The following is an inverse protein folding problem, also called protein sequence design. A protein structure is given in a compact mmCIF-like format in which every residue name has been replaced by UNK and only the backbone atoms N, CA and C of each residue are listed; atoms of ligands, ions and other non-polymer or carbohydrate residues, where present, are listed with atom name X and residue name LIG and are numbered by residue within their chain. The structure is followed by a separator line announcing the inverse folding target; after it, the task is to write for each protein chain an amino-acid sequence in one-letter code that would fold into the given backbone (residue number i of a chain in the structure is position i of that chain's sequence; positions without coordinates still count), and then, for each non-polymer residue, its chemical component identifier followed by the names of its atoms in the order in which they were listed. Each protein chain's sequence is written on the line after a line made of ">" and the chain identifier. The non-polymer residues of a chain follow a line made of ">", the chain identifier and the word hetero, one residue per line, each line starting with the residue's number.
data_IF_080275095041
#
_entry.id   IF_080275095041
#
_cell.length_a   1.000
_cell.length_b   1.000
_cell.length_c   1.000
_cell.angle_alpha   90.00
_cell.angle_beta   90.00
_cell.angle_gamma   90.00
#
_symmetry.space_group_name_H-M   'P 1'
#
loop_
_entity.id
_entity.type
_entity.pdbx_description
1 polymer ?
#
# COMPACT_ATOMS: atom_id res chain seq x y z
N UNK A 1 3.72 -0.23 44.29
CA UNK A 1 2.10 -0.97 43.23
C UNK A 1 1.99 -0.29 42.50
N UNK A 2 2.92 -0.90 41.24
CA UNK A 2 3.32 -0.16 39.91
C UNK A 2 2.28 -1.08 39.16
N UNK A 3 1.27 -0.40 38.61
CA UNK A 3 0.26 -1.08 37.49
C UNK A 3 1.02 -0.48 36.38
N UNK A 4 1.42 -1.67 35.75
CA UNK A 4 1.94 -1.07 34.75
C UNK A 4 1.18 -1.94 33.41
N UNK A 5 0.13 -0.64 32.91
CA UNK A 5 -0.92 -1.37 31.97
C UNK A 5 0.36 -0.73 30.76
N UNK A 6 0.60 -1.79 29.83
CA UNK A 6 0.79 -1.42 29.03
C UNK A 6 -0.05 -0.90 27.93
N UNK A 7 0.41 0.65 27.59
CA UNK A 7 -0.52 1.69 26.69
C UNK A 7 -0.16 0.91 25.38
N UNK A 8 -0.51 0.11 24.88
CA UNK A 8 -0.21 0.26 23.33
C UNK A 8 -0.07 1.50 22.67
N UNK A 9 1.02 2.29 22.34
CA UNK A 9 0.94 3.25 21.58
C UNK A 9 0.65 3.35 19.97
N UNK A 10 -0.25 4.30 19.78
CA UNK A 10 -0.87 4.39 18.51
C UNK A 10 -0.10 6.15 18.22
N UNK A 11 0.99 5.80 16.89
CA UNK A 11 1.34 6.91 16.46
C UNK A 11 0.63 8.05 15.71
N UNK A 12 0.45 9.29 15.87
CA UNK A 12 -0.02 10.46 15.07
C UNK A 12 0.92 10.71 13.91
N UNK A 13 -0.22 10.02 12.63
CA UNK A 13 0.42 10.22 11.25
C UNK A 13 -0.22 11.96 10.62
N UNK A 14 -1.42 12.25 11.08
CA UNK A 14 -1.70 13.35 10.50
C UNK A 14 -1.55 14.45 11.66
N UNK A 15 -0.42 15.29 11.91
CA UNK A 15 -0.18 16.49 12.99
C UNK A 15 -1.48 17.63 12.74
N UNK A 16 -1.79 17.72 11.56
CA UNK A 16 -3.07 18.66 11.14
C UNK A 16 -4.42 18.40 11.92
N UNK A 17 -4.58 17.07 12.03
CA UNK A 17 -6.06 16.84 12.15
C UNK A 17 -6.13 15.74 13.55
N UNK A 18 -4.67 15.34 13.91
CA UNK A 18 -4.33 14.68 15.38
C UNK A 18 -5.05 13.14 15.06
N UNK A 19 -4.81 12.61 13.68
CA UNK A 19 -5.33 11.35 12.80
C UNK A 19 -4.24 10.44 13.16
N UNK A 20 -4.76 9.22 13.93
CA UNK A 20 -3.22 8.27 13.98
C UNK A 20 -3.33 7.18 13.09
N UNK A 21 -2.19 6.96 13.06
CA UNK A 21 -2.21 5.00 12.28
C UNK A 21 -2.91 4.32 12.42
N UNK A 22 -3.84 3.81 13.38
CA UNK A 22 -4.79 2.71 13.69
C UNK A 22 -5.82 3.28 12.66
N UNK A 23 -6.24 4.77 12.93
CA UNK A 23 -7.46 5.17 12.14
C UNK A 23 -7.29 5.27 10.98
N UNK A 24 -6.45 6.08 9.86
CA UNK A 24 -5.93 5.48 8.80
C UNK A 24 -6.34 4.23 8.31
N UNK A 25 -5.73 3.36 8.91
CA UNK A 25 -5.56 1.73 8.36
C UNK A 25 -7.01 1.45 8.94
N UNK A 26 -7.56 1.68 9.24
CA UNK A 26 -8.90 0.89 9.94
C UNK A 26 -9.98 1.71 8.61
N UNK A 27 -10.01 3.21 8.18
CA UNK A 27 -10.96 4.01 7.05
C UNK A 27 -10.17 2.97 5.88
N UNK A 28 -9.36 2.36 5.30
CA UNK A 28 -8.58 2.19 4.04
C UNK A 28 -9.51 0.75 3.90
N UNK A 29 -9.27 -0.35 5.01
CA UNK A 29 -9.43 -1.17 5.41
C UNK A 29 -11.35 -1.59 5.11
N UNK A 30 -11.82 -0.46 5.51
CA UNK A 30 -13.07 -0.60 5.57
C UNK A 30 -13.88 -0.54 4.53
N UNK A 31 -13.46 0.88 3.57
CA UNK A 31 -13.91 1.43 2.72
C UNK A 31 -13.14 0.84 1.12
N UNK A 32 -12.22 -0.18 0.88
CA UNK A 32 -10.76 -0.42 0.06
C UNK A 32 -10.71 0.52 -0.34
N UNK A 33 -10.10 1.28 0.39
CA UNK A 33 -9.55 2.45 -0.46
C UNK A 33 -8.14 2.74 -1.13
N UNK A 34 -8.08 3.48 -1.92
CA UNK A 34 -6.97 2.94 -2.98
C UNK A 34 -6.51 4.95 -3.47
N UNK A 35 -7.21 5.71 -3.53
CA UNK A 35 -6.65 6.69 -3.10
C UNK A 35 -6.32 8.25 -1.78
N UNK A 36 -5.62 8.63 -2.18
CA UNK A 36 -5.08 9.84 -0.68
C UNK A 36 -6.46 10.68 -0.68
N UNK A 37 -6.81 11.06 -1.62
CA UNK A 37 -8.26 11.82 -1.55
C UNK A 37 -9.56 10.85 -1.23
N UNK A 38 -9.33 9.83 -1.43
CA UNK A 38 -10.73 8.92 -0.28
C UNK A 38 -10.24 9.15 0.78
N UNK A 39 -8.84 8.76 1.38
CA UNK A 39 -8.92 8.82 2.90
C UNK A 39 -9.34 10.37 3.74
N UNK A 40 -8.90 11.33 2.86
CA UNK A 40 -9.46 12.76 3.21
C UNK A 40 -10.45 12.80 3.18
N UNK A 41 -11.35 12.24 2.48
CA UNK A 41 -13.01 12.19 2.67
C UNK A 41 -13.73 11.44 3.56
N UNK A 42 -12.57 10.33 4.25
CA UNK A 42 -13.32 9.51 5.34
C UNK A 42 -13.07 9.81 6.52
N UNK A 43 -11.47 10.48 6.38
CA UNK A 43 -11.04 11.14 7.93
C UNK A 43 -10.34 12.33 8.07
N UNK A 44 -10.56 13.51 6.89
CA UNK A 44 -9.61 14.38 7.20
C UNK A 44 -8.01 14.48 6.80
N UNK A 45 -7.55 13.09 7.28
CA UNK A 45 -6.28 12.76 6.88
C UNK A 45 -5.70 12.87 5.24
N UNK A 46 -4.31 14.62 5.22
CA UNK A 46 -4.32 14.33 3.88
C UNK A 46 -4.76 15.63 3.26
N UNK A 47 -5.90 16.17 3.77
CA UNK A 47 -6.49 17.51 3.27
C UNK A 47 -5.78 18.67 3.54
N UNK A 48 -4.89 18.88 4.46
CA UNK A 48 -4.22 20.25 4.42
C UNK A 48 -2.69 20.44 4.10
N UNK A 49 -1.66 20.04 4.96
CA UNK A 49 -0.08 20.07 4.50
C UNK A 49 0.39 19.39 3.51
N UNK A 50 -0.66 17.95 3.34
CA UNK A 50 -0.01 17.34 2.16
C UNK A 50 1.66 16.16 3.06
N UNK A 51 2.19 16.64 4.60
CA UNK A 51 3.47 16.52 5.10
C UNK A 51 2.92 14.50 5.37
N UNK A 52 1.97 14.17 5.67
CA UNK A 52 1.74 12.73 5.85
C UNK A 52 1.21 11.78 4.51
N UNK A 53 1.26 12.54 3.46
CA UNK A 53 0.87 11.75 1.97
C UNK A 53 1.70 10.64 1.72
N UNK A 54 3.17 10.48 1.98
CA UNK A 54 3.82 9.75 1.60
C UNK A 54 3.52 8.40 2.70
N UNK A 55 3.60 8.32 3.80
CA UNK A 55 2.73 7.34 4.69
C UNK A 55 1.35 6.32 4.63
N UNK A 56 0.51 7.63 4.22
CA UNK A 56 -0.90 7.08 3.83
C UNK A 56 -0.89 6.11 2.29
N UNK A 57 -0.19 6.47 1.53
CA UNK A 57 0.39 6.26 0.35
C UNK A 57 0.59 4.73 0.35
N UNK A 58 1.62 4.35 1.63
CA UNK A 58 2.49 3.43 1.97
C UNK A 58 1.57 2.15 2.26
N UNK A 59 0.20 3.11 3.65
CA UNK A 59 -0.70 2.28 4.12
C UNK A 59 -1.81 1.59 2.82
N UNK A 60 -2.58 2.07 1.60
CA UNK A 60 -2.78 1.60 0.60
C UNK A 60 -1.65 0.99 -0.05
N UNK A 61 -0.59 0.97 -0.45
CA UNK A 61 0.16 -0.22 -1.08
C UNK A 61 0.36 -1.40 -0.12
N UNK A 62 0.04 -1.48 1.05
CA UNK A 62 0.18 -1.79 1.97
C UNK A 62 -1.07 -3.21 2.04
N UNK A 63 -2.06 -2.42 2.08
CA UNK A 63 -3.62 -2.99 2.09
C UNK A 63 -3.78 -3.52 1.16
N UNK A 64 -3.56 -2.88 -0.55
CA UNK A 64 -3.65 -3.79 -2.13
C UNK A 64 -2.45 -4.55 -1.68
N UNK A 65 -1.61 -4.91 -1.48
CA UNK A 65 -0.79 -6.07 -1.20
C UNK A 65 -0.94 -7.14 -0.81
N UNK A 66 -1.76 -6.72 0.76
CA UNK A 66 -2.37 -7.49 1.52
C UNK A 66 -3.41 -8.25 0.41
N UNK A 67 -4.25 -7.98 -0.64
CA UNK A 67 -5.07 -8.17 -1.09
C UNK A 67 -5.02 -9.18 -2.31
N UNK A 68 -3.69 -8.69 -3.06
CA UNK A 68 -3.29 -9.46 -4.13
C UNK A 68 -3.06 -10.89 -3.95
N UNK A 69 -3.58 -11.63 -4.78
CA UNK A 69 -3.74 -13.10 -4.74
C UNK A 69 -2.35 -13.61 -5.41
N UNK A 70 -1.86 -14.54 -4.06
CA UNK A 70 -0.40 -14.76 -3.80
C UNK A 70 0.03 -16.18 -4.79
N UNK A 71 -0.74 -16.26 -5.99
CA UNK A 71 0.19 -17.00 -7.23
C UNK A 71 1.14 -16.79 -8.27
N UNK A 72 1.50 -15.35 -8.16
CA UNK A 72 2.13 -14.76 -8.91
C UNK A 72 3.92 -15.21 -8.67
N UNK A 73 4.12 -16.13 -7.37
CA UNK A 73 5.51 -15.92 -6.92
C UNK A 73 6.08 -17.43 -7.78
N UNK A 74 4.86 -18.47 -8.49
CA UNK A 74 5.10 -19.60 -8.98
C UNK A 74 5.65 -19.62 -10.51
N UNK A 75 5.35 -18.69 -11.29
CA UNK A 75 5.79 -18.21 -12.85
C UNK A 75 7.24 -18.12 -12.79
N UNK A 76 8.47 -18.19 -12.16
CA UNK A 76 9.88 -18.37 -12.24
C UNK A 76 10.33 -19.39 -11.66
N UNK A 77 9.96 -20.38 -11.46
CA UNK A 77 10.78 -21.52 -11.09
C UNK A 77 10.67 -23.13 -11.82
N UNK A 78 9.39 -22.50 -12.79
CA UNK A 78 9.28 -23.73 -13.74
C UNK A 78 9.64 -23.42 -15.54
N UNK A 79 10.88 -23.05 -15.71
CA UNK A 79 11.86 -22.97 -16.89
C UNK A 79 11.55 -21.59 -18.07
N UNK A 80 12.51 -21.36 -18.06
CA UNK A 80 12.75 -20.58 -19.27
C UNK A 80 12.67 -21.07 -20.51
N UNK A 81 11.92 -21.56 -21.21
CA UNK A 81 12.21 -22.20 -22.08
C UNK A 81 12.06 -21.55 -23.37
N UNK A 82 13.08 -21.04 -23.90
CA UNK A 82 13.09 -20.34 -25.32
C UNK A 82 12.49 -19.70 -26.06
N UNK A 83 12.60 -18.32 -25.90
CA UNK A 83 11.67 -17.74 -26.72
C UNK A 83 12.62 -16.39 -27.67
N UNK A 84 13.37 -16.76 -28.44
CA UNK A 84 14.22 -16.05 -29.05
C UNK A 84 13.57 -15.62 -30.56
N UNK A 85 12.67 -14.86 -30.45
CA UNK A 85 11.70 -14.72 -31.93
C UNK A 85 11.32 -13.97 -32.07
N UNK A 86 12.38 -12.58 -31.87
CA UNK A 86 12.36 -11.17 -32.55
C UNK A 86 13.40 -10.68 -33.30
N UNK A 87 13.93 -11.13 -34.22
CA UNK A 87 15.00 -10.95 -35.22
C UNK A 87 14.88 -11.50 -37.02
N UNK A 88 14.02 -11.58 -37.43
CA UNK A 88 13.38 -12.16 -38.83
C UNK A 88 14.31 -11.36 -39.52
N UNK A 89 15.79 -11.26 -39.69
CA UNK A 89 16.68 -11.08 -40.97
C UNK A 89 16.12 -11.62 -42.15
N UNK A 90 15.24 -10.29 -42.71
CA UNK A 90 15.25 -10.67 -43.96
C UNK A 90 16.50 -10.57 -45.03
N UNK A 91 17.05 -11.92 -45.21
CA UNK A 91 17.96 -11.78 -46.20
C UNK A 91 18.36 -13.59 -46.99
N UNK A 92 17.12 -13.72 -47.83
CA UNK A 92 17.31 -15.38 -48.56
C UNK A 92 17.86 -14.54 -50.00
N UNK A 93 18.55 -14.00 -50.51
CA UNK A 93 18.90 -14.58 -51.76
C UNK A 93 20.40 -13.47 -51.78
#
# INVERSE_FOLDING_TARGET
>A
MDNTIAVEKDDIICNCFQITESEIRSQIAENDITEIEDVTLACDAGGECGSCHILIQLFIDQHQQKNAPKDSLELISTGVTAGIKGFLGKLFS
#
